data_IF_089187013673
#
_entry.id   IF_089187013673
#
_cell.length_a   1.000
_cell.length_b   1.000
_cell.length_c   1.000
_cell.angle_alpha   90.00
_cell.angle_beta   90.00
_cell.angle_gamma   90.00
#
_symmetry.space_group_name_H-M   'P 1'
#
loop_
_entity.id
_entity.type
_entity.pdbx_description
1 polymer ?
#
# COMPACT_ATOMS: atom_id res chain seq x y z
N UNK A 1 5.53 -0.34 26.00
CA UNK A 1 4.84 0.73 25.47
C UNK A 1 4.93 -0.49 24.19
N UNK A 2 6.08 -1.13 23.42
CA UNK A 2 6.51 -2.24 22.74
C UNK A 2 5.57 -2.97 22.28
N UNK A 3 4.90 -3.15 23.38
CA UNK A 3 4.31 -4.91 23.38
C UNK A 3 2.97 -4.78 22.55
N UNK A 4 2.28 -4.38 22.74
CA UNK A 4 0.83 -4.13 21.62
C UNK A 4 1.26 -4.41 20.07
N UNK A 5 2.08 -3.91 19.69
CA UNK A 5 2.96 -4.25 17.88
C UNK A 5 3.30 -5.55 18.07
N UNK A 6 3.75 -6.18 19.00
CA UNK A 6 4.76 -7.30 18.76
C UNK A 6 3.28 -8.48 18.87
N UNK A 7 3.23 -8.35 19.98
CA UNK A 7 1.46 -9.30 20.09
C UNK A 7 0.68 -9.69 19.25
N UNK A 8 0.52 -8.53 18.23
CA UNK A 8 -0.56 -8.45 17.16
C UNK A 8 0.22 -8.97 16.15
N UNK A 9 1.63 -9.06 16.03
CA UNK A 9 2.32 -9.58 14.85
C UNK A 9 2.28 -11.33 14.96
N UNK A 10 2.75 -11.54 16.76
CA UNK A 10 2.76 -12.47 16.82
C UNK A 10 0.90 -13.39 16.69
N UNK A 11 0.03 -12.89 16.89
CA UNK A 11 -1.38 -12.88 16.45
C UNK A 11 -1.61 -13.23 15.10
N UNK A 12 -0.70 -12.86 14.19
CA UNK A 12 -0.92 -13.41 12.60
C UNK A 12 0.39 -14.15 12.39
N UNK A 13 1.15 -14.58 13.19
CA UNK A 13 1.98 -15.83 13.09
C UNK A 13 1.23 -16.83 13.56
N UNK A 14 0.41 -17.00 14.68
CA UNK A 14 0.07 -17.77 15.20
C UNK A 14 -1.41 -18.41 14.35
N UNK A 15 -2.08 -17.28 13.92
CA UNK A 15 -2.45 -17.65 12.70
C UNK A 15 -2.52 -18.37 11.48
N UNK A 16 -1.34 -17.92 11.28
CA UNK A 16 -0.77 -18.62 9.52
C UNK A 16 -0.70 -17.30 8.85
N UNK A 17 -0.78 -16.47 9.43
CA UNK A 17 -1.05 -15.21 8.22
C UNK A 17 0.61 -14.63 7.76
N UNK A 18 1.33 -15.63 7.48
CA UNK A 18 2.86 -14.87 7.57
C UNK A 18 2.87 -13.96 5.62
N UNK A 19 2.05 -13.39 4.89
CA UNK A 19 2.11 -12.88 4.13
C UNK A 19 2.14 -11.00 5.11
N UNK A 20 0.73 -11.23 5.40
CA UNK A 20 0.16 -10.32 6.56
C UNK A 20 1.25 -9.69 7.38
N UNK A 21 2.23 -10.47 7.94
CA UNK A 21 3.43 -10.17 8.73
C UNK A 21 3.96 -9.69 8.37
N UNK A 22 4.73 -10.48 7.49
CA UNK A 22 5.89 -9.93 6.15
C UNK A 22 5.34 -7.99 6.07
N UNK A 23 4.45 -8.36 4.91
CA UNK A 23 3.94 -6.72 4.79
C UNK A 23 3.68 -5.76 6.07
N UNK A 24 3.48 -6.41 7.51
CA UNK A 24 3.37 -5.21 8.40
C UNK A 24 4.75 -5.08 8.49
N UNK A 25 5.75 -6.04 8.79
CA UNK A 25 7.27 -5.67 8.80
C UNK A 25 7.90 -4.40 7.55
N UNK A 26 7.26 -4.25 6.38
CA UNK A 26 7.41 -3.86 5.56
C UNK A 26 6.82 -2.59 5.72
N UNK A 27 5.71 -2.51 6.22
CA UNK A 27 4.98 -0.50 6.41
C UNK A 27 5.56 -0.12 7.03
N UNK A 28 6.61 -0.89 8.72
CA UNK A 28 7.31 -0.75 9.89
C UNK A 28 8.89 0.23 9.09
N UNK A 29 9.06 -0.64 8.39
CA UNK A 29 10.33 -0.05 7.73
C UNK A 29 10.33 1.21 6.98
N UNK A 30 8.96 1.24 6.07
CA UNK A 30 8.48 2.25 5.49
C UNK A 30 8.42 3.41 6.24
N UNK A 31 7.26 3.00 6.92
CA UNK A 31 7.16 4.64 7.88
C UNK A 31 8.28 4.94 8.55
N UNK A 32 9.63 4.57 8.89
CA UNK A 32 10.80 4.63 9.50
C UNK A 32 11.63 5.52 8.10
N UNK A 33 11.67 4.89 6.63
CA UNK A 33 12.38 5.39 5.67
C UNK A 33 11.67 6.90 5.50
N UNK A 34 10.16 7.05 5.61
CA UNK A 34 9.58 8.14 5.10
C UNK A 34 9.78 8.94 5.94
N UNK A 35 9.54 8.83 7.61
CA UNK A 35 10.04 9.52 8.48
C UNK A 35 11.75 10.21 8.43
N UNK A 36 12.52 9.42 8.22
CA UNK A 36 13.74 9.75 7.72
C UNK A 36 14.34 10.68 6.44
N UNK A 37 13.33 10.90 5.64
CA UNK A 37 12.55 11.40 4.81
C UNK A 37 12.52 12.97 5.21
N UNK A 38 11.78 12.97 5.78
CA UNK A 38 10.65 14.41 5.81
C UNK A 38 11.62 15.34 6.95
N UNK A 39 12.38 14.36 8.08
CA UNK A 39 13.65 15.10 8.55
C UNK A 39 14.77 16.04 8.26
N UNK A 40 14.92 14.83 6.79
CA UNK A 40 15.80 15.74 5.89
C UNK A 40 15.51 16.90 5.09
N UNK A 41 14.26 16.64 5.28
CA UNK A 41 13.52 17.63 4.01
C UNK A 41 13.25 17.51 2.95
N UNK A 42 13.47 16.16 2.80
CA UNK A 42 12.98 15.63 1.39
C UNK A 42 11.80 15.45 1.03
N UNK A 43 11.11 15.30 1.82
CA UNK A 43 9.40 14.51 2.05
C UNK A 43 8.74 16.18 2.72
N UNK A 44 7.70 16.45 2.15
CA UNK A 44 6.74 17.79 3.42
C UNK A 44 5.83 17.18 3.79
N UNK A 45 5.30 16.01 3.74
CA UNK A 45 4.61 15.25 4.76
C UNK A 45 5.45 14.89 5.55
N UNK A 46 4.75 14.89 7.44
CA UNK A 46 5.09 14.56 8.38
C UNK A 46 4.55 13.24 8.60
N UNK A 47 5.02 12.24 8.54
CA UNK A 47 4.15 10.96 8.26
C UNK A 47 4.13 10.73 9.73
N UNK A 48 2.86 9.94 10.12
CA UNK A 48 2.43 9.76 11.56
C UNK A 48 2.81 8.22 11.79
N UNK A 49 3.60 7.81 12.88
CA UNK A 49 4.22 6.77 13.26
C UNK A 49 3.20 5.92 13.39
N UNK A 50 2.86 4.35 12.66
CA UNK A 50 2.15 3.66 12.30
C UNK A 50 2.06 2.61 13.70
N UNK A 51 3.14 2.21 14.41
CA UNK A 51 2.84 1.87 15.42
C UNK A 51 2.30 2.53 16.91
N UNK A 52 2.30 3.77 16.80
CA UNK A 52 1.73 4.93 18.07
C UNK A 52 0.37 4.71 17.62
N UNK A 53 -0.12 4.41 16.59
CA UNK A 53 -1.46 4.54 16.23
C UNK A 53 -2.19 3.13 16.44
N UNK A 54 -3.05 2.49 17.24
CA UNK A 54 -3.29 1.14 17.83
C UNK A 54 -4.52 1.22 16.82
N UNK A 55 -5.37 1.90 17.05
CA UNK A 55 -6.62 1.43 15.69
C UNK A 55 -6.33 1.52 14.36
N UNK A 56 -5.09 2.45 14.24
CA UNK A 56 -5.18 2.31 12.45
C UNK A 56 -3.88 0.90 12.63
N UNK A 57 -3.00 0.79 13.19
CA UNK A 57 -2.49 -0.45 13.09
C UNK A 57 -3.67 -1.85 13.33
N UNK A 58 -4.45 -1.75 14.46
CA UNK A 58 -5.44 -2.84 14.46
C UNK A 58 -5.67 -3.23 12.90
N UNK A 59 -6.90 -1.73 12.31
CA UNK A 59 -7.63 -1.76 11.02
C UNK A 59 -6.43 -2.47 10.03
N UNK A 60 -5.12 -1.90 10.00
CA UNK A 60 -4.10 -2.89 8.77
C UNK A 60 -4.28 -3.82 8.97
N UNK A 61 -3.99 -4.64 9.95
CA UNK A 61 -3.14 -6.09 9.94
C UNK A 61 -4.78 -6.59 9.98
N UNK A 62 -6.01 -6.57 10.31
CA UNK A 62 -7.26 -7.34 10.10
C UNK A 62 -7.55 -7.41 8.43
N UNK A 63 -7.04 -6.16 7.59
CA UNK A 63 -7.70 -6.04 6.60
C UNK A 63 -6.23 -6.60 5.89
N UNK A 64 -4.67 -6.86 5.98
CA UNK A 64 -4.15 -7.15 5.18
C UNK A 64 -4.58 -9.08 5.81
N UNK A 65 -4.97 -9.39 6.84
CA UNK A 65 -5.42 -10.64 7.06
C UNK A 65 -6.55 -11.24 5.95
N UNK A 66 -7.59 -10.37 6.02
CA UNK A 66 -8.09 -10.55 4.87
C UNK A 66 -8.15 -10.43 3.47
N UNK A 67 -6.68 -9.70 3.02
CA UNK A 67 -6.61 -9.72 2.24
C UNK A 67 -5.64 -10.99 1.96
N UNK A 68 -5.03 -11.57 2.46
CA UNK A 68 -4.44 -13.26 2.72
C UNK A 68 -5.31 -14.12 2.89
N UNK A 69 -6.61 -14.11 3.30
CA UNK A 69 -7.77 -15.05 3.09
C UNK A 69 -7.72 -15.32 1.75
N UNK A 70 -8.20 -13.67 1.28
CA UNK A 70 -9.00 -13.80 -0.17
C UNK A 70 -7.44 -14.28 -1.75
N UNK A 71 -6.36 -13.90 -1.21
CA UNK A 71 -5.04 -14.58 -1.86
C UNK A 71 -5.09 -15.84 -1.85
N UNK A 72 -5.34 -16.80 -0.52
CA UNK A 72 -5.18 -18.35 -0.53
C UNK A 72 -6.59 -18.68 -1.48
N UNK A 73 -7.29 -18.23 -1.62
CA UNK A 73 -8.49 -18.59 -2.64
C UNK A 73 -8.51 -18.77 -3.97
N UNK A 74 -7.46 -17.73 -4.10
CA UNK A 74 -7.28 -17.52 -5.75
C UNK A 74 -7.56 -16.52 -6.06
N UNK A 75 -8.37 -15.49 -5.48
CA UNK A 75 -9.39 -14.49 -5.40
C UNK A 75 -8.46 -12.88 -5.45
N UNK A 76 -7.85 -13.13 -6.57
CA UNK A 76 -6.82 -11.76 -6.50
C UNK A 76 -7.72 -10.70 -6.52
N UNK A 77 -8.74 -10.38 -7.22
CA UNK A 77 -9.78 -9.25 -7.30
C UNK A 77 -9.98 -8.70 -5.68
N UNK A 78 -10.66 -9.72 -4.72
CA UNK A 78 -10.88 -9.64 -3.92
C UNK A 78 -9.89 -9.05 -2.97
N UNK A 79 -8.77 -9.74 -3.46
CA UNK A 79 -6.93 -9.26 -2.63
C UNK A 79 -6.98 -7.73 -2.48
N UNK A 80 -7.23 -7.46 -4.18
CA UNK A 80 -6.88 -6.09 -5.13
C UNK A 80 -7.89 -5.28 -4.25
N UNK A 81 -9.31 -5.67 -4.34
CA UNK A 81 -10.20 -4.89 -3.61
C UNK A 81 -9.87 -4.51 -2.13
N UNK A 82 -9.49 -5.39 -0.95
CA UNK A 82 -9.56 -4.82 -0.35
C UNK A 82 -8.30 -3.85 0.34
N UNK A 83 -7.18 -4.14 -0.32
CA UNK A 83 -6.16 -3.12 -0.15
C UNK A 83 -6.38 -1.72 -1.54
N UNK A 84 -6.91 -1.58 -1.27
CA UNK A 84 -7.81 -0.44 -2.31
C UNK A 84 -9.19 0.01 -1.49
N UNK A 85 -9.12 -0.40 -0.59
CA UNK A 85 -10.68 0.25 0.24
C UNK A 85 -9.73 0.67 1.72
N UNK A 86 -8.80 0.01 2.06
CA UNK A 86 -7.65 0.54 3.18
C UNK A 86 -6.95 1.66 2.48
N UNK A 87 -6.50 1.64 1.39
CA UNK A 87 -5.99 2.70 1.07
C UNK A 87 -6.41 3.92 0.64
N UNK A 88 -7.76 3.88 0.27
CA UNK A 88 -9.16 4.96 0.02
C UNK A 88 -9.41 5.58 1.45
N UNK A 89 -9.16 4.56 2.47
CA UNK A 89 -9.36 5.31 4.24
C UNK A 89 -7.95 6.27 4.40
N UNK A 90 -7.36 6.16 3.73
CA UNK A 90 -6.38 6.56 4.51
C UNK A 90 -5.54 7.67 3.86
N UNK A 91 -5.93 7.76 2.71
CA UNK A 91 -5.06 8.90 1.78
C UNK A 91 -5.36 10.29 2.01
N UNK A 92 -6.58 10.25 2.95
CA UNK A 92 -7.39 12.22 3.15
C UNK A 92 -6.99 11.73 4.95
N UNK A 93 -6.20 10.92 5.29
CA UNK A 93 -6.03 10.91 6.78
C UNK A 93 -4.88 11.62 6.49
N UNK A 94 -4.32 13.06 7.20
CA UNK A 94 -3.21 13.24 7.60
C UNK A 94 -2.15 12.86 8.32
N UNK A 95 -1.00 12.45 7.57
CA UNK A 95 0.13 11.80 8.22
C UNK A 95 -0.13 10.36 7.93
N UNK A 96 -1.18 9.71 7.18
CA UNK A 96 -1.24 8.12 6.59
C UNK A 96 -1.40 8.47 5.54
N UNK A 97 -1.16 9.13 4.38
CA UNK A 97 -1.15 9.24 3.29
C UNK A 97 0.19 8.13 2.95
N UNK A 98 0.99 7.93 2.86
CA UNK A 98 2.09 7.24 3.05
C UNK A 98 2.12 5.63 2.83
N UNK A 99 0.63 5.16 3.57
CA UNK A 99 -0.08 4.29 3.74
C UNK A 99 -1.02 3.74 2.55
N UNK A 100 -1.30 4.74 2.45
CA UNK A 100 -2.19 4.58 0.60
C UNK A 100 -1.57 4.58 -0.36
N UNK A 101 0.05 5.15 -0.23
CA UNK A 101 1.14 4.76 -1.10
C UNK A 101 1.68 3.53 -1.24
N UNK A 102 1.92 2.81 0.36
CA UNK A 102 2.28 1.81 0.12
C UNK A 102 1.37 0.81 -0.08
N UNK A 103 0.28 0.93 -0.03
CA UNK A 103 -0.49 -0.44 -0.19
C UNK A 103 -1.38 0.02 -2.04
N UNK A 104 -1.14 0.76 -2.72
CA UNK A 104 -1.01 0.41 -4.12
C UNK A 104 0.28 0.12 -4.42
N UNK A 105 1.52 0.25 -4.06
CA UNK A 105 2.83 -0.28 -4.45
C UNK A 105 2.51 -1.54 -4.53
N UNK A 106 1.96 -2.30 -3.31
CA UNK A 106 1.95 -3.24 -2.99
C UNK A 106 0.77 -4.41 -3.65
N UNK A 107 -0.06 -3.49 -3.86
CA UNK A 107 -1.35 -3.81 -5.00
C UNK A 107 -0.79 -4.13 -6.55
N UNK A 108 0.57 -3.21 -7.10
CA UNK A 108 1.17 -3.20 -8.42
C UNK A 108 2.12 -4.97 -8.25
N UNK A 109 2.74 -4.56 -7.31
CA UNK A 109 3.53 -6.12 -6.75
C UNK A 109 2.40 -6.81 -7.28
N UNK A 110 1.65 -7.29 -6.45
CA UNK A 110 0.38 -8.63 -6.76
C UNK A 110 -0.15 -8.86 -7.71
N UNK A 111 -0.05 -7.80 -8.85
CA UNK A 111 -1.08 -8.01 -10.18
C UNK A 111 -0.21 -8.87 -10.90
N UNK A 112 0.52 -9.45 -11.01
CA UNK A 112 1.72 -9.81 -11.73
C UNK A 112 1.11 -9.84 -13.46
N UNK A 113 0.18 -10.69 -13.36
CA UNK A 113 -0.80 -11.11 -14.70
C UNK A 113 -1.79 -10.10 -15.17
N UNK A 114 -2.73 -9.39 -14.35
CA UNK A 114 -3.60 -8.87 -14.22
C UNK A 114 -3.32 -7.34 -14.80
N UNK A 115 -3.08 -7.59 -15.81
CA UNK A 115 -2.91 -5.78 -16.72
C UNK A 115 -3.78 -4.66 -16.72
N UNK A 116 -4.92 -4.82 -16.60
CA UNK A 116 -6.08 -3.71 -16.42
C UNK A 116 -5.78 -3.31 -14.99
N UNK A 117 -5.68 -4.28 -13.85
CA UNK A 117 -5.99 -3.71 -12.27
C UNK A 117 -4.44 -3.14 -12.42
N UNK A 118 -3.29 -3.57 -12.91
CA UNK A 118 -2.11 -2.65 -12.90
C UNK A 118 -2.14 -1.36 -13.15
N UNK A 119 -2.87 -1.34 -14.29
CA UNK A 119 -3.15 0.35 -15.06
C UNK A 119 -3.89 1.02 -14.31
N UNK A 120 -5.10 0.59 -13.72
CA UNK A 120 -5.49 1.60 -12.78
C UNK A 120 -4.72 2.03 -11.18
N UNK A 121 -4.04 1.07 -11.01
CA UNK A 121 -2.89 1.04 -9.86
C UNK A 121 -1.96 2.35 -10.18
N UNK A 122 -1.60 2.01 -11.13
CA UNK A 122 -0.73 3.79 -11.93
C UNK A 122 -1.24 4.50 -11.78
N UNK A 123 -2.46 4.70 -12.90
CA UNK A 123 -3.51 5.64 -12.19
C UNK A 123 -3.17 6.08 -10.75
N UNK A 124 -4.00 5.42 -10.01
CA UNK A 124 -4.15 6.12 -8.85
C UNK A 124 -2.60 6.15 -8.26
N UNK A 125 -1.79 5.71 -8.25
CA UNK A 125 0.07 6.47 -7.61
C UNK A 125 0.33 7.68 -8.92
N UNK A 126 -0.15 7.69 -10.11
CA UNK A 126 -0.52 9.18 -10.44
C UNK A 126 -0.73 10.50 -9.53
N UNK A 127 -2.43 9.91 -9.43
CA UNK A 127 -3.61 10.85 -8.78
C UNK A 127 -2.29 11.22 -7.04
N UNK A 128 -1.99 10.00 -6.66
CA UNK A 128 -1.28 10.53 -5.20
C UNK A 128 0.10 11.52 -5.46
N UNK A 129 0.55 10.98 -6.50
CA UNK A 129 1.82 12.28 -6.88
C UNK A 129 1.19 13.24 -6.93
N UNK A 130 0.20 13.93 -7.72
CA UNK A 130 -0.66 15.58 -8.23
C UNK A 130 -0.70 15.98 -6.99
N UNK A 131 -1.40 15.02 -5.89
CA UNK A 131 -1.68 15.71 -4.79
C UNK A 131 -0.65 16.04 -3.77
N UNK A 132 0.52 15.55 -4.14
CA UNK A 132 1.59 15.58 -3.18
C UNK A 132 2.16 17.01 -4.18
N UNK A 133 2.51 17.55 -5.00
CA UNK A 133 2.51 18.43 -5.75
C UNK A 133 3.58 17.91 -6.49
N UNK A 134 3.77 16.73 -6.65
CA UNK A 134 5.08 16.18 -7.81
C UNK A 134 4.38 15.49 -9.01
N UNK A 135 4.95 17.03 -9.90
CA UNK A 135 4.32 16.40 -11.41
C UNK A 135 5.42 15.65 -11.89
N UNK A 136 6.91 15.43 -11.65
CA UNK A 136 7.00 14.73 -12.57
C UNK A 136 7.11 13.27 -12.09
N UNK A 137 7.17 12.74 -10.54
CA UNK A 137 6.62 11.84 -10.03
C UNK A 137 4.94 10.96 -10.50
N UNK A 138 4.17 12.10 -10.73
CA UNK A 138 2.86 11.66 -11.35
C UNK A 138 3.35 11.66 -12.96
N UNK A 139 3.77 12.36 -13.67
CA UNK A 139 3.92 12.21 -14.91
C UNK A 139 4.58 10.62 -15.19
N UNK A 140 5.67 10.08 -14.32
CA UNK A 140 6.35 8.91 -14.73
C UNK A 140 4.97 7.72 -14.86
N UNK A 141 4.27 7.81 -13.78
CA UNK A 141 3.15 6.99 -13.22
C UNK A 141 2.55 6.93 -14.87
N UNK A 142 1.69 8.01 -15.31
CA UNK A 142 0.74 7.64 -16.52
C UNK A 142 1.26 7.33 -17.44
N UNK A 143 2.55 8.00 -18.09
CA UNK A 143 3.26 7.54 -19.08
C UNK A 143 3.58 5.91 -19.00
N UNK A 144 3.86 5.11 -17.78
CA UNK A 144 3.83 3.69 -17.84
C UNK A 144 2.43 3.05 -18.04
N UNK A 145 1.37 3.93 -17.09
CA UNK A 145 0.32 3.27 -17.42
C UNK A 145 -0.39 3.31 -18.84
N UNK A 146 0.19 4.62 -19.56
CA UNK A 146 -0.19 4.29 -21.13
C UNK A 146 0.56 3.17 -21.63
N UNK A 147 1.74 3.45 -21.49
CA UNK A 147 2.71 1.96 -21.87
C UNK A 147 2.60 0.68 -21.86
N UNK A 148 1.39 0.17 -20.86
CA UNK A 148 0.84 -1.23 -20.77
C UNK A 148 -0.16 -0.96 -21.63
N UNK A 149 -0.93 0.05 -21.01
CA UNK A 149 -2.35 -0.01 -22.09
C UNK A 149 -2.02 -0.16 -23.44
N UNK A 150 -1.16 0.54 -23.98
CA UNK A 150 -0.39 0.49 -25.41
C UNK A 150 -0.62 -1.11 -25.68
N UNK A 151 0.51 -1.82 -24.94
CA UNK A 151 1.18 -3.30 -25.39
C UNK A 151 -0.28 -4.12 -25.13
N UNK A 152 -1.50 -3.76 -23.86
CA UNK A 152 -2.47 -4.53 -24.25
C UNK A 152 -3.39 -4.69 -25.19
N UNK A 153 -3.49 -3.66 -26.02
CA UNK A 153 -4.55 -3.45 -27.13
C UNK A 153 -3.31 -3.79 -28.49
N UNK A 154 -2.63 -4.50 -28.33
CA UNK A 154 -1.28 -4.92 -29.41
C UNK A 154 -1.39 -6.64 -29.31
N UNK A 155 -1.60 -7.26 -28.17
CA UNK A 155 -1.61 -8.52 -28.03
C UNK A 155 -2.90 -9.02 -28.67
N UNK A 156 -3.05 -9.82 -30.26
CA UNK A 156 -4.49 -10.54 -30.35
C UNK A 156 -4.75 -11.65 -29.65
#
# INVERSE_FOLDING_TARGET
MYDAGRKRCLELLEGGFVNAFEETLRLVDWNQEISRRAELGQDRERPKDLSKDLEVTKTVMEMLKKSEKSDRKGNIEATYAARIELANKFIEVDGFRWLAEHLYKSCYRILEKDGRLKIKTLQLLGRLEERRNNPEAALRYKQKAILMADKASFTP
#
